data_IF_055807628204
#
_entry.id   IF_055807628204
#
_cell.length_a   1.000
_cell.length_b   1.000
_cell.length_c   1.000
_cell.angle_alpha   90.00
_cell.angle_beta   90.00
_cell.angle_gamma   90.00
#
_symmetry.space_group_name_H-M   'P 1'
#
loop_
_entity.id
_entity.type
_entity.pdbx_description
1 polymer ?
#
# COMPACT_ATOMS: atom_id res chain seq x y z
N UNK A 1 13.16 -11.17 14.04
CA UNK A 1 12.58 -9.76 14.58
C UNK A 1 13.14 -8.51 14.02
N UNK A 2 12.90 -7.61 13.47
CA UNK A 2 13.22 -6.88 12.92
C UNK A 2 12.70 -5.79 13.47
N UNK A 3 13.73 -4.41 13.88
CA UNK A 3 13.74 -2.77 14.61
C UNK A 3 14.43 -1.90 13.56
N UNK A 4 13.53 -1.19 13.31
CA UNK A 4 14.00 -0.13 11.99
C UNK A 4 14.53 1.31 13.06
N UNK A 5 14.19 1.65 13.80
CA UNK A 5 14.51 2.72 15.14
C UNK A 5 13.61 3.60 14.97
N UNK A 6 14.80 4.81 14.26
CA UNK A 6 14.35 6.26 14.49
C UNK A 6 14.56 6.57 13.35
N UNK A 7 13.35 7.68 12.44
CA UNK A 7 13.48 8.20 11.29
C UNK A 7 12.41 7.53 10.55
N UNK A 8 12.12 7.40 9.61
CA UNK A 8 11.50 7.30 8.33
C UNK A 8 11.82 5.77 7.89
N UNK A 9 11.59 4.78 7.98
CA UNK A 9 12.03 3.74 7.03
C UNK A 9 11.49 2.74 6.33
N UNK A 10 11.95 1.92 5.71
CA UNK A 10 11.14 1.01 4.43
C UNK A 10 11.84 -0.19 4.65
N UNK A 11 10.64 -1.12 4.98
CA UNK A 11 11.18 -2.58 5.59
C UNK A 11 10.65 -3.41 4.50
N UNK A 12 11.36 -4.47 3.79
CA UNK A 12 10.97 -5.20 2.99
C UNK A 12 10.87 -6.82 3.76
N UNK A 13 9.78 -7.20 3.32
CA UNK A 13 9.40 -8.28 4.16
C UNK A 13 10.05 -9.19 3.28
N UNK A 14 10.56 -9.94 3.44
CA UNK A 14 11.06 -11.38 3.34
C UNK A 14 10.86 -12.65 3.34
N UNK A 15 10.84 -13.71 2.95
CA UNK A 15 10.52 -15.44 3.30
C UNK A 15 10.59 -15.51 4.86
N UNK A 16 9.86 -15.69 5.38
CA UNK A 16 9.56 -16.13 6.74
C UNK A 16 8.41 -15.96 7.62
N UNK A 17 8.49 -15.96 9.05
CA UNK A 17 7.48 -15.67 10.32
C UNK A 17 8.52 -14.78 10.61
N UNK A 18 7.95 -13.06 10.41
CA UNK A 18 8.76 -12.26 11.17
C UNK A 18 8.34 -11.15 12.16
N UNK A 19 8.70 -10.38 13.09
CA UNK A 19 8.23 -9.28 14.01
C UNK A 19 8.97 -8.34 13.20
N UNK A 20 8.01 -7.25 13.41
CA UNK A 20 8.77 -6.01 12.30
C UNK A 20 8.14 -5.25 13.23
N UNK A 21 9.35 -3.89 13.45
CA UNK A 21 8.95 -2.69 14.42
C UNK A 21 9.70 -1.56 13.88
N UNK A 22 8.45 -0.97 13.05
CA UNK A 22 9.01 0.34 12.67
C UNK A 22 10.30 1.74 13.62
N UNK A 23 9.10 1.68 14.79
CA UNK A 23 9.65 2.37 15.42
C UNK A 23 9.03 3.85 15.80
N UNK A 24 9.71 5.38 15.45
CA UNK A 24 9.86 6.71 16.01
C UNK A 24 9.74 6.80 13.96
N UNK A 25 8.71 7.25 13.47
CA UNK A 25 8.52 8.29 12.39
C UNK A 25 7.68 7.86 11.58
N UNK A 26 7.77 7.71 10.46
CA UNK A 26 6.85 7.08 9.25
C UNK A 26 7.26 6.23 8.60
N UNK A 27 7.34 5.11 9.14
CA UNK A 27 7.50 3.70 8.19
C UNK A 27 6.71 3.04 7.57
N UNK A 28 7.06 2.45 6.44
CA UNK A 28 6.61 1.71 5.44
C UNK A 28 7.25 0.21 5.42
N UNK A 29 5.91 -1.00 5.08
CA UNK A 29 6.81 -2.32 4.95
C UNK A 29 6.16 -2.45 3.87
N UNK A 30 7.20 -2.57 2.80
CA UNK A 30 7.12 -3.22 1.72
C UNK A 30 7.11 -4.48 1.33
N UNK A 31 5.92 -4.85 1.07
CA UNK A 31 5.24 -6.45 0.97
C UNK A 31 5.20 -6.92 -0.79
N UNK A 32 6.13 -6.07 -1.95
CA UNK A 32 6.01 -5.73 -3.19
C UNK A 32 6.80 -7.62 -3.47
N UNK A 33 7.29 -7.90 -2.91
CA UNK A 33 8.30 -9.48 -2.65
C UNK A 33 7.10 -10.76 -2.76
N UNK A 34 5.89 -10.56 -2.25
CA UNK A 34 5.28 -11.09 -2.29
C UNK A 34 4.41 -11.47 -4.00
N UNK A 35 4.60 -12.72 -4.33
CA UNK A 35 4.06 -13.69 -5.46
C UNK A 35 2.94 -13.85 -5.64
N UNK A 36 1.66 -13.70 -4.58
CA UNK A 36 0.52 -13.98 -4.38
C UNK A 36 0.00 -13.45 -3.61
N UNK A 37 -1.39 -13.55 -3.37
CA UNK A 37 -2.15 -12.83 -2.50
C UNK A 37 -1.95 -12.55 -1.03
N UNK A 38 -1.62 -11.28 -0.61
CA UNK A 38 -1.34 -10.68 0.76
C UNK A 38 -3.00 -10.62 1.32
N UNK A 39 -2.49 -11.28 2.72
CA UNK A 39 -3.86 -10.52 3.42
C UNK A 39 -3.18 -9.74 4.72
N UNK A 40 -3.69 -8.73 5.19
CA UNK A 40 -3.26 -8.02 6.14
C UNK A 40 -4.50 -7.70 7.28
N UNK A 41 -4.13 -7.17 8.61
CA UNK A 41 -4.94 -7.16 9.32
C UNK A 41 -4.09 -6.27 10.84
N UNK A 42 -4.37 -4.57 10.15
CA UNK A 42 -3.98 -3.70 11.11
C UNK A 42 -4.47 -3.74 12.52
N UNK A 43 -5.81 -4.02 12.87
CA UNK A 43 -5.83 -4.06 14.36
C UNK A 43 -4.89 -5.22 14.93
N UNK A 44 -4.98 -6.41 14.28
CA UNK A 44 -4.18 -7.83 14.78
C UNK A 44 -2.60 -7.70 15.11
N UNK A 45 -2.15 -5.89 13.96
CA UNK A 45 -0.86 -5.89 13.72
C UNK A 45 -0.05 -7.07 12.81
N UNK A 46 -0.80 -7.98 11.48
CA UNK A 46 -0.34 -8.96 11.21
C UNK A 46 -0.56 -8.91 9.67
N UNK A 47 0.38 -9.95 8.81
CA UNK A 47 0.12 -9.39 7.52
C UNK A 47 0.85 -10.92 6.80
N UNK A 48 -0.11 -11.76 6.03
CA UNK A 48 0.71 -13.07 5.87
C UNK A 48 0.48 -13.35 4.17
N UNK A 49 1.42 -13.93 3.51
CA UNK A 49 1.51 -14.08 1.98
C UNK A 49 2.19 -14.64 1.40
N UNK A 50 2.01 -15.60 0.42
CA UNK A 50 2.75 -16.41 -0.61
C UNK A 50 4.14 -15.71 -0.69
N UNK A 51 5.41 -16.27 -0.34
CA UNK A 51 6.79 -15.28 -0.11
C UNK A 51 7.25 -14.71 0.89
N UNK A 52 6.00 -14.16 1.62
CA UNK A 52 6.66 -13.27 2.30
C UNK A 52 6.10 -14.04 4.33
N UNK A 53 5.67 -15.11 3.93
CA UNK A 53 5.07 -16.31 5.12
C UNK A 53 3.93 -15.18 6.03
N UNK A 54 4.03 -15.85 7.33
CA UNK A 54 3.27 -15.01 8.36
C UNK A 54 4.13 -13.72 9.32
N UNK A 55 3.79 -12.45 9.11
CA UNK A 55 4.51 -11.43 9.50
C UNK A 55 3.36 -10.94 11.10
N UNK A 56 4.10 -10.54 12.07
CA UNK A 56 3.65 -9.15 12.83
C UNK A 56 4.24 -8.21 13.18
N UNK A 57 3.72 -7.24 12.66
CA UNK A 57 4.40 -5.78 12.39
C UNK A 57 3.58 -4.52 13.93
N UNK A 58 4.55 -3.87 14.14
CA UNK A 58 4.01 -2.52 15.26
C UNK A 58 4.60 -1.20 14.44
N UNK A 59 4.03 -0.36 14.69
CA UNK A 59 4.68 1.16 14.43
C UNK A 59 4.72 1.12 12.86
N UNK A 60 4.10 1.00 11.78
CA UNK A 60 4.12 0.79 10.60
C UNK A 60 2.59 1.83 10.13
N UNK A 61 3.30 2.77 9.32
CA UNK A 61 1.91 3.82 8.79
C UNK A 61 1.48 3.59 7.52
N UNK A 62 2.23 2.79 6.63
CA UNK A 62 2.18 2.36 5.19
C UNK A 62 2.91 1.16 4.70
N UNK A 63 1.83 0.53 4.09
CA UNK A 63 1.80 -0.81 3.40
C UNK A 63 1.83 -0.55 2.12
N UNK A 64 3.18 -1.19 0.91
CA UNK A 64 3.10 -1.20 -0.35
C UNK A 64 3.26 -2.37 -0.75
N UNK A 65 1.90 -2.64 -1.42
CA UNK A 65 1.57 -4.07 -2.02
C UNK A 65 2.13 -4.59 -3.30
N UNK A 66 2.01 -5.90 -3.90
CA UNK A 66 2.69 -6.01 -4.99
C UNK A 66 1.76 -6.32 -6.25
N UNK A 67 1.39 -7.52 -6.97
CA UNK A 67 0.30 -7.71 -7.87
C UNK A 67 0.03 -8.46 -7.68
N UNK A 68 -0.15 -8.82 -6.20
CA UNK A 68 -1.61 -10.36 -6.21
C UNK A 68 -2.81 -9.04 -5.98
N UNK A 69 -3.66 -10.19 -6.23
CA UNK A 69 -5.60 -10.22 -5.59
C UNK A 69 -5.51 -9.60 -4.06
N UNK A 70 -5.24 -8.86 -3.35
CA UNK A 70 -4.67 -8.76 -1.95
C UNK A 70 -5.94 -8.36 -0.90
N UNK A 71 -5.82 -8.89 0.29
CA UNK A 71 -7.17 -8.62 1.26
C UNK A 71 -6.41 -7.77 2.31
N UNK A 72 -6.74 -6.19 1.97
CA UNK A 72 -6.37 -5.48 3.71
C UNK A 72 -7.33 -5.28 4.15
N UNK A 73 -7.96 -5.57 6.07
CA UNK A 73 -8.53 -5.19 6.83
C UNK A 73 -7.85 -4.07 7.42
N UNK A 74 -7.72 -2.57 7.59
CA UNK A 74 -7.38 -1.64 8.68
C UNK A 74 -7.80 -1.80 9.98
N UNK A 75 -7.59 -0.79 10.65
CA UNK A 75 -7.45 -0.71 12.42
C UNK A 75 -8.58 0.09 12.25
N UNK A 76 -8.39 0.71 13.77
CA UNK A 76 -8.61 1.67 14.48
C UNK A 76 -7.69 2.83 14.10
N UNK A 77 -7.90 4.39 13.85
CA UNK A 77 -7.19 5.04 13.13
C UNK A 77 -7.38 5.63 11.99
N UNK A 78 -6.52 6.28 11.90
CA UNK A 78 -6.65 7.18 9.77
C UNK A 78 -5.50 6.15 9.68
N UNK A 79 -5.88 5.10 8.35
CA UNK A 79 -5.16 4.55 7.68
C UNK A 79 -5.17 4.80 6.34
N UNK A 80 -3.72 4.42 5.81
CA UNK A 80 -3.59 4.68 4.55
C UNK A 80 -2.84 3.87 3.47
N UNK A 81 -4.43 3.17 2.64
CA UNK A 81 -3.93 1.77 2.13
C UNK A 81 -3.29 2.22 0.70
N UNK A 82 -2.91 1.23 0.05
CA UNK A 82 -2.40 0.99 -1.23
C UNK A 82 -2.58 0.02 -1.88
N UNK A 83 -3.81 -0.63 -3.06
CA UNK A 83 -3.93 -2.09 -3.18
C UNK A 83 -2.55 -2.80 -4.23
N UNK A 84 -2.21 -1.40 -4.80
CA UNK A 84 -1.36 -1.77 -5.74
C UNK A 84 -1.90 -2.35 -7.29
N UNK A 85 -1.32 -3.04 -7.23
CA UNK A 85 -2.19 -4.07 -9.04
C UNK A 85 -2.72 -5.23 -8.84
N UNK A 86 -3.71 -5.66 -9.31
CA UNK A 86 -4.50 -6.82 -8.76
C UNK A 86 -6.19 -6.50 -8.58
N UNK A 87 -6.80 -7.24 -8.06
CA UNK A 87 -8.07 -6.80 -7.81
C UNK A 87 -8.37 -6.99 -6.27
N UNK A 88 -7.91 -5.81 -5.99
CA UNK A 88 -7.86 -5.64 -4.33
C UNK A 88 -9.06 -6.08 -3.26
N UNK A 89 -9.16 -6.35 -1.87
CA UNK A 89 -10.20 -6.15 -1.34
C UNK A 89 -9.41 -5.04 0.17
N UNK A 90 -10.33 -3.87 -0.09
CA UNK A 90 -9.31 -3.01 1.23
C UNK A 90 -10.41 -2.60 1.78
N UNK A 91 -10.51 -2.58 3.22
CA UNK A 91 -11.45 -2.42 4.19
C UNK A 91 -10.66 -1.26 5.35
N UNK A 92 -11.24 -0.24 5.59
CA UNK A 92 -9.90 0.85 6.35
C UNK A 92 -10.57 0.94 7.40
N UNK A 93 -11.75 0.54 7.77
CA UNK A 93 -12.11 0.57 9.22
C UNK A 93 -13.07 1.90 10.43
N UNK A 94 -12.17 1.99 10.97
CA UNK A 94 -12.51 3.04 11.59
C UNK A 94 -11.53 4.44 12.54
N UNK A 95 -11.89 5.42 11.60
CA UNK A 95 -10.95 6.38 11.50
C UNK A 95 -11.21 7.23 10.04
N UNK A 96 -10.45 8.47 10.00
CA UNK A 96 -10.68 9.17 8.32
C UNK A 96 -9.53 8.23 7.59
N UNK A 97 -10.08 7.55 6.55
CA UNK A 97 -9.29 6.60 6.01
C UNK A 97 -8.87 6.88 4.33
N UNK A 98 -7.80 6.67 3.97
CA UNK A 98 -7.34 6.87 2.55
C UNK A 98 -6.62 5.88 2.38
N UNK A 99 -7.96 5.07 1.03
CA UNK A 99 -7.84 3.46 0.40
C UNK A 99 -7.89 3.86 -1.28
N UNK A 100 -6.43 3.56 -1.61
CA UNK A 100 -6.15 3.47 -3.41
C UNK A 100 -6.18 2.21 -3.75
N UNK A 101 -7.27 1.80 -4.37
CA UNK A 101 -7.38 0.80 -5.11
C UNK A 101 -6.22 0.26 -6.11
N UNK A 102 -5.85 0.87 -6.60
CA UNK A 102 -4.75 0.77 -7.65
C UNK A 102 -5.15 0.40 -9.02
N UNK A 103 -4.45 -0.69 -9.42
CA UNK A 103 -4.65 -1.15 -10.53
C UNK A 103 -5.29 -2.18 -10.39
N UNK A 104 -7.14 -2.21 -11.18
CA UNK A 104 -7.73 -3.67 -11.20
C UNK A 104 -9.32 -3.31 -10.67
N UNK A 105 -10.01 -4.49 -10.62
CA UNK A 105 -11.33 -4.88 -10.72
C UNK A 105 -11.02 -4.52 -8.88
N UNK A 106 -11.66 -3.12 -8.30
CA UNK A 106 -11.04 -3.16 -6.70
C UNK A 106 -12.34 -2.91 -5.75
N UNK A 107 -12.13 -3.68 -4.67
CA UNK A 107 -13.19 -3.36 -3.80
C UNK A 107 -12.99 -2.45 -2.69
N UNK A 108 -13.30 -1.18 -2.40
CA UNK A 108 -13.04 -0.29 -1.45
C UNK A 108 -13.78 -0.31 -0.35
N UNK A 109 -13.97 -0.34 0.90
CA UNK A 109 -14.90 0.02 1.78
C UNK A 109 -13.73 0.88 3.20
N UNK A 110 -14.60 2.03 2.97
CA UNK A 110 -13.91 2.86 3.95
C UNK A 110 -14.20 2.73 5.55
N UNK A 111 -15.45 2.56 5.79
CA UNK A 111 -15.68 2.08 6.63
C UNK A 111 -17.08 2.90 7.57
N UNK A 112 -16.33 3.38 9.15
CA UNK A 112 -16.49 4.23 9.62
C UNK A 112 -15.61 5.81 9.52
N UNK A 113 -16.18 6.72 9.24
CA UNK A 113 -15.03 8.32 9.34
C UNK A 113 -15.44 8.96 8.03
N UNK A 114 -14.49 10.04 8.06
CA UNK A 114 -14.60 10.71 6.86
C UNK A 114 -13.44 10.26 5.93
N UNK A 115 -13.80 9.06 5.23
CA UNK A 115 -12.90 8.41 3.78
C UNK A 115 -12.64 8.75 3.00
N UNK A 116 -11.32 8.51 2.43
CA UNK A 116 -11.25 9.13 0.93
C UNK A 116 -10.70 7.84 0.23
N UNK A 117 -11.46 7.71 -0.75
CA UNK A 117 -11.16 6.12 -1.54
C UNK A 117 -11.28 6.54 -3.33
N UNK A 118 -10.41 6.11 -4.08
CA UNK A 118 -10.21 6.17 -4.99
C UNK A 118 -9.80 4.54 -5.79
N UNK A 119 -10.22 4.32 -6.79
CA UNK A 119 -10.76 2.63 -7.16
C UNK A 119 -9.93 2.52 -8.79
N UNK A 120 -9.30 3.67 -9.39
CA UNK A 120 -8.40 3.77 -10.19
C UNK A 120 -7.25 4.35 -10.32
N UNK A 121 -5.92 3.92 -10.49
CA UNK A 121 -4.77 3.97 -11.29
C UNK A 121 -4.92 2.96 -12.14
N UNK A 122 -5.42 3.35 -13.41
CA UNK A 122 -5.18 2.94 -14.47
C UNK A 122 -3.42 3.23 -14.59
N UNK A 123 -2.49 2.70 -14.93
CA UNK A 123 -1.35 2.36 -14.40
C UNK A 123 -0.99 4.52 -15.15
N UNK A 124 -0.58 5.27 -14.31
CA UNK A 124 -0.49 6.36 -14.85
C UNK A 124 1.13 6.14 -15.90
N UNK A 125 1.07 5.85 -17.22
CA UNK A 125 2.12 5.84 -17.55
C UNK A 125 3.22 7.26 -16.87
N UNK A 126 3.88 6.27 -15.92
CA UNK A 126 4.70 7.78 -15.35
C UNK A 126 5.55 8.49 -16.40
N UNK A 127 5.03 9.55 -16.64
CA UNK A 127 5.73 10.71 -17.42
C UNK A 127 6.27 10.03 -18.81
N UNK A 128 5.43 9.89 -19.66
CA UNK A 128 5.51 9.86 -21.35
C UNK A 128 5.01 11.26 -21.28
N UNK A 129 5.91 12.52 -20.78
CA UNK A 129 5.50 13.78 -21.74
C UNK A 129 6.63 13.72 -22.22
N UNK A 130 6.39 12.94 -24.09
CA UNK A 130 7.12 13.01 -24.85
C UNK A 130 6.54 14.75 -25.25
N UNK A 131 7.46 15.27 -25.11
CA UNK A 131 7.51 16.90 -25.50
C UNK A 131 6.74 17.08 -27.02
N UNK A 132 5.46 17.62 -26.84
CA UNK A 132 4.59 17.59 -28.23
C UNK A 132 5.75 19.22 -28.30
N UNK A 133 6.42 19.11 -29.55
CA UNK A 133 7.31 20.17 -30.15
C UNK A 133 6.26 21.06 -30.47
N UNK A 134 6.14 22.40 -29.54
CA UNK A 134 5.17 23.22 -30.97
C UNK A 134 5.90 23.70 -32.02
N UNK A 135 5.57 23.53 -33.08
CA UNK A 135 6.40 24.30 -33.94
C UNK A 135 6.17 25.69 -33.70
N UNK A 136 7.27 26.52 -33.75
CA UNK A 136 7.43 27.69 -34.15
C UNK A 136 6.79 28.08 -34.73
N UNK A 137 6.05 29.25 -34.70
CA UNK A 137 5.61 30.06 -36.26
C UNK A 137 6.36 30.69 -36.96
N UNK A 138 6.70 30.28 -38.49
CA UNK A 138 7.53 30.62 -39.45
C UNK A 138 6.99 32.57 -39.26
N UNK A 139 8.33 33.00 -39.01
CA UNK A 139 8.41 34.44 -39.33
C UNK A 139 9.21 34.67 -40.55
N UNK A 140 8.20 34.78 -41.89
CA UNK A 140 8.77 35.76 -42.62
C UNK A 140 7.54 35.39 -43.81
#
# INVERSE_FOLDING_TARGET
MIRAGGGDDIIVAGPGNDVIDGGEGFDTLDLSGATGAISVDFAAGKVSGEGIGTNSFSNIEKLLFGAGDDVVTGGNGDDVIDGGLGNDTLKGGAGDDTLWGGAGDDTLDGGSGDDAAARAMTPSTAASATTRSRPAPAMT
#
